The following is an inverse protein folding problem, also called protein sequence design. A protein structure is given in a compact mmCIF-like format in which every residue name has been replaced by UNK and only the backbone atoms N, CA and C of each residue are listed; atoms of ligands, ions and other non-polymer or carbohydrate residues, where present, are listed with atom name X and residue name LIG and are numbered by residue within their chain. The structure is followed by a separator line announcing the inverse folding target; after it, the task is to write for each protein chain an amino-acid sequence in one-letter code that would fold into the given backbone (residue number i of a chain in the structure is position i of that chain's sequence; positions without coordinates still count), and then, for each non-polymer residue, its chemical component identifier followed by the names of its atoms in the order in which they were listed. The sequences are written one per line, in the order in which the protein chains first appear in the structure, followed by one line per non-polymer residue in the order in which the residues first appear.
data_IF_458658330637
#
_entry.id   IF_458658330637
#
_cell.length_a   1.000
_cell.length_b   1.000
_cell.length_c   1.000
_cell.angle_alpha   90.00
_cell.angle_beta   90.00
_cell.angle_gamma   90.00
#
_symmetry.space_group_name_H-M   'P 1'
#
loop_
_entity.id
_entity.type
_entity.pdbx_description
1 polymer ?
#
# COMPACT_ATOMS: atom_id res chain seq x y z
N UNK A 1 -26.68 -30.80 -18.22
CA UNK A 1 -25.34 -31.16 -18.48
C UNK A 1 -24.80 -29.64 -18.24
N UNK A 2 -23.37 -29.50 -17.31
CA UNK A 2 -22.73 -28.35 -17.58
C UNK A 2 -21.70 -28.58 -18.85
N UNK A 3 -21.07 -27.73 -19.13
CA UNK A 3 -19.82 -27.76 -18.97
C UNK A 3 -18.95 -26.26 -18.34
N UNK A 4 -17.95 -26.34 -17.81
CA UNK A 4 -16.44 -25.87 -17.45
C UNK A 4 -16.47 -24.71 -16.87
N UNK A 5 -16.44 -24.28 -15.85
CA UNK A 5 -15.86 -22.90 -15.16
C UNK A 5 -14.10 -23.37 -15.40
N UNK A 6 -13.43 -21.96 -16.52
CA UNK A 6 -12.47 -22.05 -16.66
C UNK A 6 -12.27 -20.81 -16.14
N UNK A 7 -10.94 -20.34 -15.45
CA UNK A 7 -10.83 -19.33 -14.73
C UNK A 7 -10.10 -18.31 -15.52
N UNK A 8 -10.70 -17.04 -15.29
CA UNK A 8 -9.84 -16.18 -15.43
C UNK A 8 -9.94 -15.14 -13.79
N UNK A 9 -8.86 -15.29 -13.32
CA UNK A 9 -8.74 -15.02 -12.31
C UNK A 9 -7.93 -13.44 -12.48
N UNK A 10 -8.29 -12.49 -13.42
CA UNK A 10 -7.90 -11.26 -12.76
C UNK A 10 -9.12 -10.83 -11.69
N UNK A 11 -8.69 -10.48 -10.92
CA UNK A 11 -9.45 -9.29 -9.71
C UNK A 11 -9.56 -8.23 -10.68
N UNK A 12 -10.89 -8.34 -11.52
CA UNK A 12 -11.45 -7.21 -11.99
C UNK A 12 -11.54 -6.52 -10.76
N UNK A 13 -10.65 -5.48 -11.04
CA UNK A 13 -11.28 -4.34 -9.77
C UNK A 13 -12.31 -3.70 -9.97
N UNK A 14 -13.48 -3.15 -9.02
CA UNK A 14 -14.41 -2.22 -9.36
C UNK A 14 -14.15 -1.19 -9.89
N UNK A 15 -14.77 -0.88 -10.95
CA UNK A 15 -15.26 0.40 -11.47
C UNK A 15 -15.48 1.39 -10.99
N UNK A 16 -15.45 2.98 -11.01
CA UNK A 16 -15.53 4.07 -10.05
C UNK A 16 -17.05 3.35 -10.10
N UNK A 17 -18.07 3.17 -11.21
CA UNK A 17 -19.36 2.89 -10.66
C UNK A 17 -19.63 1.73 -10.07
N UNK A 18 -18.94 0.63 -10.41
CA UNK A 18 -18.79 -0.51 -8.80
C UNK A 18 -18.57 -0.20 -7.51
N UNK A 19 -17.99 1.13 -7.39
CA UNK A 19 -17.38 1.60 -6.10
C UNK A 19 -18.34 2.27 -5.50
N UNK A 20 -18.96 3.37 -6.09
CA UNK A 20 -20.07 4.29 -5.62
C UNK A 20 -21.34 3.70 -5.46
N UNK A 21 -21.78 2.49 -6.26
CA UNK A 21 -23.27 1.94 -5.66
C UNK A 21 -22.49 1.03 -4.50
N UNK A 22 -21.71 0.10 -4.37
CA UNK A 22 -21.13 0.03 -2.80
C UNK A 22 -21.13 0.86 -2.23
N UNK A 23 -20.54 2.20 -2.10
CA UNK A 23 -21.00 2.89 -0.94
C UNK A 23 -21.93 3.27 -0.58
N UNK A 24 -22.91 3.92 -1.69
CA UNK A 24 -24.43 4.35 -1.66
C UNK A 24 -25.17 2.94 -1.01
N UNK A 25 -25.40 2.04 -1.09
CA UNK A 25 -25.76 0.51 -0.68
C UNK A 25 -25.34 0.28 0.81
N UNK A 26 -23.84 0.69 1.39
CA UNK A 26 -23.59 0.48 2.51
C UNK A 26 -23.81 1.68 3.33
N UNK A 27 -24.46 2.65 3.15
CA UNK A 27 -24.63 3.78 3.93
C UNK A 27 -26.20 3.51 3.79
N UNK A 28 -27.10 3.23 2.72
CA UNK A 28 -28.60 2.90 3.15
C UNK A 28 -28.47 2.22 3.83
N UNK A 29 -27.85 0.89 4.19
CA UNK A 29 -28.43 -0.24 5.20
C UNK A 29 -27.84 -0.08 6.63
N UNK A 30 -26.73 1.11 6.81
CA UNK A 30 -26.36 1.32 7.82
C UNK A 30 -25.45 0.31 8.91
N UNK A 31 -24.76 0.00 7.78
CA UNK A 31 -23.08 -0.72 7.63
C UNK A 31 -22.46 0.25 6.59
N UNK A 32 -22.30 1.53 6.59
CA UNK A 32 -20.89 1.94 7.06
C UNK A 32 -19.69 1.48 7.60
N UNK A 33 -18.34 1.07 7.17
CA UNK A 33 -17.62 0.78 7.75
C UNK A 33 -17.52 1.58 8.71
N UNK A 34 -17.84 1.23 10.22
CA UNK A 34 -17.60 2.01 11.40
C UNK A 34 -16.09 2.40 11.25
N UNK A 35 -15.73 3.81 11.15
CA UNK A 35 -14.48 4.09 11.56
C UNK A 35 -14.30 3.76 12.63
N UNK A 36 -13.05 3.02 13.13
CA UNK A 36 -12.70 1.91 13.90
C UNK A 36 -13.32 2.88 15.36
N UNK A 37 -14.58 2.26 15.69
CA UNK A 37 -15.00 2.30 17.23
C UNK A 37 -13.69 1.25 18.19
N UNK A 38 -12.83 2.51 18.37
CA UNK A 38 -11.76 1.56 18.94
C UNK A 38 -10.56 1.92 19.23
N UNK A 39 -9.99 2.73 17.94
CA UNK A 39 -8.81 3.57 18.23
C UNK A 39 -8.97 4.23 19.33
N UNK A 40 -8.03 4.54 20.05
CA UNK A 40 -7.68 5.18 21.05
C UNK A 40 -7.61 6.55 20.29
N UNK A 41 -8.82 7.45 20.57
CA UNK A 41 -7.85 8.82 19.39
C UNK A 41 -6.65 9.29 19.89
N UNK A 42 -5.15 8.78 19.34
CA UNK A 42 -4.25 9.16 19.33
C UNK A 42 -4.19 10.78 19.14
N UNK A 43 -4.74 11.59 19.97
CA UNK A 43 -4.74 12.96 19.88
C UNK A 43 -3.45 13.71 19.17
N UNK A 44 -3.47 13.56 17.46
CA UNK A 44 -3.40 13.96 16.87
C UNK A 44 -2.92 15.92 16.87
N UNK A 45 -1.50 15.85 17.79
CA UNK A 45 -1.09 17.07 18.13
C UNK A 45 -1.04 17.74 16.87
N UNK A 46 -1.87 19.03 16.29
CA UNK A 46 -1.66 19.73 15.29
C UNK A 46 -0.50 20.17 15.06
N UNK A 47 0.25 19.76 15.88
CA UNK A 47 1.66 20.32 15.65
C UNK A 47 2.16 20.10 14.04
N UNK A 48 2.05 21.80 13.41
CA UNK A 48 2.14 21.59 12.06
C UNK A 48 3.36 20.39 11.44
N UNK A 49 3.14 19.78 10.95
CA UNK A 49 3.86 18.68 10.51
C UNK A 49 4.68 19.20 9.51
N UNK A 50 6.27 18.72 10.47
CA UNK A 50 7.45 18.88 9.72
C UNK A 50 7.40 18.76 8.56
N UNK A 51 8.31 19.61 7.78
CA UNK A 51 8.06 20.08 6.10
C UNK A 51 9.29 19.33 5.59
N UNK A 52 9.18 18.19 4.66
CA UNK A 52 9.57 17.42 3.86
C UNK A 52 11.18 17.68 4.03
N UNK A 53 12.02 18.45 3.96
CA UNK A 53 13.60 18.37 4.13
C UNK A 53 13.34 18.24 5.86
N UNK A 54 12.99 18.85 6.28
CA UNK A 54 13.05 18.34 8.06
C UNK A 54 13.04 17.49 8.77
N UNK A 55 12.16 15.98 7.52
CA UNK A 55 11.89 15.06 8.25
C UNK A 55 13.41 14.33 7.44
N UNK A 56 13.59 14.58 6.07
CA UNK A 56 14.56 13.98 5.34
C UNK A 56 16.26 14.73 6.27
N UNK A 57 16.19 16.12 7.04
CA UNK A 57 17.23 16.24 7.93
C UNK A 57 17.73 15.07 9.13
N UNK A 58 16.71 14.84 9.41
CA UNK A 58 16.35 13.66 10.57
C UNK A 58 17.24 12.11 10.21
N UNK A 59 17.31 12.00 9.41
CA UNK A 59 18.03 10.56 8.43
C UNK A 59 19.01 10.76 8.73
N UNK A 60 20.35 9.97 9.06
CA UNK A 60 21.32 9.85 9.77
C UNK A 60 22.07 9.53 7.80
N UNK A 61 23.04 9.95 7.60
CA UNK A 61 23.62 10.43 6.23
C UNK A 61 24.44 8.96 5.76
N UNK A 62 24.64 8.68 6.13
CA UNK A 62 25.25 7.17 5.36
C UNK A 62 23.72 6.35 5.38
N UNK A 63 22.00 6.31 5.87
CA UNK A 63 20.52 6.00 5.55
C UNK A 63 20.66 6.53 4.46
N UNK A 64 20.48 7.61 4.37
CA UNK A 64 20.54 8.59 3.56
C UNK A 64 21.09 8.37 1.73
N UNK A 65 22.32 8.21 2.03
CA UNK A 65 23.15 7.83 0.78
C UNK A 65 22.62 6.47 0.65
N UNK A 66 22.39 5.58 1.64
CA UNK A 66 21.78 4.02 1.00
C UNK A 66 20.35 4.03 0.36
N UNK A 67 19.16 4.80 0.72
CA UNK A 67 18.45 5.10 0.30
C UNK A 67 18.19 6.31 -1.06
N UNK A 68 19.06 6.88 -1.12
CA UNK A 68 19.38 7.53 -2.77
C UNK A 68 19.90 6.85 -3.82
N UNK A 69 20.73 5.72 -3.26
CA UNK A 69 21.28 4.72 -3.91
C UNK A 69 19.96 4.00 -4.09
N UNK A 70 19.08 3.34 -3.19
CA UNK A 70 18.07 2.42 -3.92
C UNK A 70 17.07 3.33 -4.75
N UNK A 71 16.54 4.75 -4.78
CA UNK A 71 15.55 5.50 -5.48
C UNK A 71 15.85 5.75 -6.19
N UNK A 72 17.42 5.95 -6.77
CA UNK A 72 18.15 6.45 -8.04
C UNK A 72 18.64 5.33 -9.02
N UNK A 73 18.66 4.39 -8.31
CA UNK A 73 19.05 2.69 -8.88
C UNK A 73 17.69 2.43 -10.05
N UNK A 74 17.98 2.66 -11.01
CA UNK A 74 17.28 2.23 -11.95
C UNK A 74 17.55 0.59 -11.69
N UNK A 75 16.51 -0.17 -10.97
CA UNK A 75 16.71 -1.81 -10.69
C UNK A 75 16.10 -2.50 -11.98
N UNK A 76 16.67 -2.11 -12.94
CA UNK A 76 16.38 -2.51 -14.42
C UNK A 76 16.51 -3.80 -14.46
N UNK A 77 17.56 -4.68 -13.69
CA UNK A 77 18.04 -6.01 -14.04
C UNK A 77 17.81 -7.08 -12.82
N UNK A 78 16.22 -7.54 -12.96
CA UNK A 78 16.23 -8.95 -11.98
C UNK A 78 17.26 -10.12 -12.47
N UNK A 79 18.22 -10.67 -11.86
CA UNK A 79 19.01 -11.56 -12.06
C UNK A 79 18.56 -13.12 -11.32
N UNK A 80 18.08 -14.04 -11.46
CA UNK A 80 17.62 -15.28 -10.83
C UNK A 80 19.14 -16.15 -10.68
N UNK A 81 19.22 -15.63 -8.86
CA UNK A 81 20.02 -16.61 -8.36
C UNK A 81 19.91 -18.17 -8.17
N UNK A 82 20.84 -18.83 -8.55
CA UNK A 82 20.20 -20.42 -8.82
C UNK A 82 20.39 -20.99 -6.80
N UNK A 83 19.38 -21.72 -6.67
CA UNK A 83 19.01 -21.91 -5.01
C UNK A 83 20.32 -22.36 -4.39
N UNK A 84 21.09 -22.99 -4.93
CA UNK A 84 21.95 -23.17 -4.16
C UNK A 84 23.54 -22.52 -3.50
N UNK A 85 23.39 -21.06 -4.24
CA UNK A 85 24.09 -19.76 -4.16
C UNK A 85 23.83 -18.51 -2.77
N UNK A 86 22.38 -19.73 -2.09
CA UNK A 86 21.80 -18.68 -1.17
C UNK A 86 21.45 -19.33 0.08
N UNK A 87 22.78 -19.95 0.54
CA UNK A 87 23.11 -20.75 1.89
C UNK A 87 23.84 -19.62 2.57
N UNK A 88 23.63 -19.49 3.57
CA UNK A 88 24.18 -18.92 4.53
C UNK A 88 24.75 -19.73 5.45
#
# INVERSE_FOLDING_TARGET
MSPAANGDNSVAWPDESAETAFLAESGEKGELPSAAAGVPAMEVETRQLPSMEELVARIPPDVREGLDGLFRARFVRVVRIPAQALRS
#
